data_IF_585892012158
#
_entry.id   IF_585892012158
#
_cell.length_a   1.000
_cell.length_b   1.000
_cell.length_c   1.000
_cell.angle_alpha   90.00
_cell.angle_beta   90.00
_cell.angle_gamma   90.00
#
_symmetry.space_group_name_H-M   'P 1'
#
loop_
_entity.id
_entity.type
_entity.pdbx_description
1 polymer ?
#
# COMPACT_ATOMS: atom_id res chain seq x y z
N UNK A 1 -5.33 1.37 -29.07
CA UNK A 1 -4.41 0.64 -27.84
C UNK A 1 -4.93 -0.79 -27.30
N UNK A 2 -4.78 -1.96 -27.68
CA UNK A 2 -5.72 -2.85 -26.95
C UNK A 2 -6.00 -2.64 -25.76
N UNK A 3 -7.66 -3.06 -25.39
CA UNK A 3 -7.82 -3.32 -23.92
C UNK A 3 -7.33 -4.12 -23.58
N UNK A 4 -6.20 -4.52 -22.94
CA UNK A 4 -5.68 -5.74 -22.04
C UNK A 4 -7.28 -5.35 -20.78
N UNK A 5 -7.52 -6.78 -20.69
CA UNK A 5 -8.93 -7.25 -19.96
C UNK A 5 -8.07 -7.36 -18.52
N UNK A 6 -8.68 -6.12 -17.19
CA UNK A 6 -8.48 -5.88 -15.92
C UNK A 6 -8.23 -7.81 -15.61
N UNK A 7 -9.18 -8.73 -16.38
CA UNK A 7 -8.68 -10.19 -15.88
C UNK A 7 -7.78 -11.01 -16.60
N UNK A 8 -7.20 -10.34 -17.52
CA UNK A 8 -5.74 -10.94 -18.37
C UNK A 8 -4.80 -10.14 -17.54
N UNK A 9 -4.54 -9.29 -16.95
CA UNK A 9 -3.55 -8.59 -16.26
C UNK A 9 -3.43 -9.18 -14.42
N UNK A 10 -4.77 -9.88 -14.01
CA UNK A 10 -4.57 -10.65 -12.46
C UNK A 10 -4.18 -12.14 -12.98
N UNK A 11 -4.18 -12.64 -14.57
CA UNK A 11 -4.18 -14.06 -14.82
C UNK A 11 -2.45 -13.79 -15.06
N UNK A 12 -1.58 -13.17 -15.36
CA UNK A 12 -0.61 -12.60 -15.96
C UNK A 12 0.19 -12.27 -14.05
N UNK A 13 -0.19 -11.77 -13.44
CA UNK A 13 -0.43 -11.65 -11.92
C UNK A 13 -0.08 -12.74 -11.42
N UNK A 14 -0.72 -13.69 -11.46
CA UNK A 14 -1.12 -14.85 -10.87
C UNK A 14 -0.01 -16.18 -11.19
N UNK A 15 0.23 -16.37 -12.47
CA UNK A 15 1.30 -17.06 -12.88
C UNK A 15 2.76 -16.19 -12.55
N UNK A 16 3.03 -15.37 -12.63
CA UNK A 16 3.96 -14.78 -11.87
C UNK A 16 4.15 -15.06 -10.48
N UNK A 17 3.49 -14.86 -9.69
CA UNK A 17 3.26 -15.00 -8.33
C UNK A 17 3.86 -16.67 -8.10
N UNK A 18 3.49 -17.64 -8.71
CA UNK A 18 4.27 -19.07 -8.80
C UNK A 18 5.75 -18.69 -8.29
N UNK A 19 6.39 -17.90 -8.88
CA UNK A 19 7.79 -17.34 -8.67
C UNK A 19 8.47 -17.05 -7.59
N UNK A 20 7.30 -16.56 -6.23
CA UNK A 20 7.27 -15.87 -5.52
C UNK A 20 6.98 -16.31 -4.24
N UNK A 21 7.36 -16.62 -3.13
CA UNK A 21 6.90 -17.00 -1.69
C UNK A 21 6.32 -15.79 -1.38
N UNK A 22 4.71 -16.09 -1.05
CA UNK A 22 3.68 -14.95 -0.53
C UNK A 22 3.09 -15.64 0.24
N UNK A 23 2.56 -14.74 1.31
CA UNK A 23 1.03 -15.05 1.98
C UNK A 23 -0.18 -13.86 1.83
N UNK A 24 0.42 -12.44 1.38
CA UNK A 24 -0.64 -11.52 1.06
C UNK A 24 0.69 -10.76 0.12
N UNK A 25 -0.30 -10.24 -1.30
CA UNK A 25 0.08 -9.54 -2.39
C UNK A 25 -1.10 -8.17 -2.00
N UNK A 26 -0.86 -7.09 -1.58
CA UNK A 26 -1.48 -5.31 -2.12
C UNK A 26 -1.09 -5.29 -3.33
N UNK A 27 -2.22 -4.63 -3.77
CA UNK A 27 -2.22 -4.26 -5.35
C UNK A 27 -2.94 -3.03 -5.54
N UNK A 28 -1.76 -2.12 -5.80
CA UNK A 28 -2.18 -0.34 -6.40
C UNK A 28 -3.09 -0.53 -7.76
N UNK A 29 -3.63 0.68 -8.17
CA UNK A 29 -3.82 1.32 -9.34
C UNK A 29 -4.77 -0.14 -10.36
N UNK A 30 -5.67 -1.00 -9.65
CA UNK A 30 -6.25 -2.00 -10.38
C UNK A 30 -7.02 -1.69 -11.44
N UNK A 31 -7.68 -0.53 -11.32
CA UNK A 31 -8.69 0.14 -12.27
C UNK A 31 -9.69 -0.12 -13.15
N UNK A 32 -10.17 -1.39 -12.12
CA UNK A 32 -11.48 -1.97 -11.78
C UNK A 32 -12.34 -1.49 -11.85
N UNK A 33 -13.56 -1.58 -12.70
CA UNK A 33 -14.69 -0.91 -13.05
C UNK A 33 -15.77 -1.12 -11.62
N UNK A 34 -15.84 -2.45 -11.16
CA UNK A 34 -16.75 -2.60 -10.52
C UNK A 34 -15.94 -3.45 -9.38
N UNK A 35 -16.05 -3.41 -8.20
CA UNK A 35 -15.46 -4.32 -7.35
C UNK A 35 -15.93 -5.50 -7.37
N UNK A 36 -14.45 -6.42 -7.28
CA UNK A 36 -14.41 -7.77 -7.53
C UNK A 36 -13.91 -8.56 -6.36
N UNK A 37 -14.69 -9.53 -6.08
CA UNK A 37 -14.36 -10.78 -4.45
C UNK A 37 -13.86 -12.07 -5.00
N UNK A 38 -13.83 -13.04 -5.11
CA UNK A 38 -13.13 -14.16 -5.86
C UNK A 38 -12.82 -14.91 -5.71
N UNK A 39 -12.64 -16.12 -5.21
CA UNK A 39 -11.36 -17.28 -5.18
C UNK A 39 -10.99 -17.26 -6.52
N UNK A 40 -9.61 -18.26 -6.92
CA UNK A 40 -9.38 -18.49 -8.16
C UNK A 40 -7.73 -19.13 -7.77
N UNK A 41 -7.61 -19.80 -9.01
CA UNK A 41 -6.55 -20.71 -9.10
C UNK A 41 -6.14 -21.55 -7.75
N UNK A 42 -6.72 -22.96 -7.27
CA UNK A 42 -6.49 -22.98 -5.92
C UNK A 42 -6.97 -22.29 -4.71
N UNK A 43 -7.52 -21.80 -4.89
CA UNK A 43 -8.75 -21.39 -3.17
C UNK A 43 -8.01 -19.88 -2.81
N UNK A 44 -7.00 -19.36 -4.24
CA UNK A 44 -6.73 -17.70 -3.64
C UNK A 44 -7.56 -17.08 -3.77
N UNK A 45 -7.44 -16.01 -2.92
CA UNK A 45 -8.62 -15.15 -2.06
C UNK A 45 -7.78 -13.69 -2.86
N UNK A 46 -8.99 -13.18 -3.48
CA UNK A 46 -8.48 -12.11 -4.28
C UNK A 46 -9.92 -11.28 -4.23
N UNK A 47 -9.40 -10.13 -3.72
CA UNK A 47 -10.27 -8.67 -2.93
C UNK A 47 -9.91 -7.60 -3.61
N UNK A 48 -10.85 -7.24 -4.42
CA UNK A 48 -10.12 -5.96 -5.61
C UNK A 48 -11.35 -4.78 -6.09
N UNK A 49 -11.31 -3.93 -5.24
CA UNK A 49 -11.86 -2.79 -5.41
C UNK A 49 -12.09 -1.66 -6.64
N UNK A 50 -13.32 -1.38 -6.49
CA UNK A 50 -13.29 -0.24 -7.43
C UNK A 50 -12.46 0.92 -7.86
N UNK A 51 -12.20 1.33 -9.26
CA UNK A 51 -11.78 2.69 -9.34
C UNK A 51 -12.51 3.89 -9.23
N UNK A 52 -12.26 5.39 -9.20
CA UNK A 52 -13.24 6.27 -9.50
C UNK A 52 -14.02 6.27 -10.38
N UNK A 53 -15.33 6.00 -10.38
CA UNK A 53 -16.06 6.02 -11.54
C UNK A 53 -15.83 6.77 -12.91
N UNK A 54 -15.64 8.50 -12.26
CA UNK A 54 -15.29 8.91 -13.56
C UNK A 54 -13.67 8.92 -13.94
N UNK A 55 -12.81 8.67 -13.38
CA UNK A 55 -10.94 9.14 -13.46
C UNK A 55 -10.70 7.50 -14.03
N UNK A 56 -9.54 7.24 -14.66
CA UNK A 56 -9.06 6.01 -14.82
C UNK A 56 -7.79 5.76 -14.14
N UNK A 57 -7.96 6.05 -12.83
CA UNK A 57 -7.01 6.08 -11.27
C UNK A 57 -7.77 5.20 -10.59
N UNK A 58 -6.85 5.20 -9.70
CA UNK A 58 -6.73 4.45 -7.95
C UNK A 58 -7.25 2.85 -8.49
N UNK A 59 -8.12 2.20 -7.65
CA UNK A 59 -8.12 0.88 -7.32
C UNK A 59 -7.21 -0.24 -6.40
N UNK A 60 -7.68 -0.11 -5.60
CA UNK A 60 -6.95 -1.15 -4.22
C UNK A 60 -7.31 -2.70 -3.98
N UNK A 61 -6.43 -3.50 -3.49
CA UNK A 61 -6.97 -4.97 -3.07
C UNK A 61 -5.93 -5.83 -2.63
N UNK A 62 -6.14 -6.87 -2.48
CA UNK A 62 -4.93 -8.33 -1.56
C UNK A 62 -5.11 -9.29 -2.89
N UNK A 63 -4.70 -10.10 -2.58
CA UNK A 63 -4.17 -11.35 -3.18
C UNK A 63 -3.80 -12.03 -1.81
N UNK A 64 -4.52 -13.07 -1.38
CA UNK A 64 -4.29 -13.78 -0.09
C UNK A 64 -4.02 -15.05 -0.30
N UNK A 65 -2.72 -15.92 -0.07
CA UNK A 65 -2.16 -17.30 -0.58
C UNK A 65 -3.31 -18.39 0.30
N UNK A 66 -3.58 -19.21 -0.32
CA UNK A 66 -4.83 -20.60 0.20
C UNK A 66 -4.29 -20.96 1.66
N UNK A 67 -2.87 -21.24 2.18
CA UNK A 67 -2.30 -21.13 3.03
C UNK A 67 -3.04 -20.51 4.43
N UNK A 68 -2.93 -19.37 4.36
CA UNK A 68 -3.63 -18.62 5.39
C UNK A 68 -5.14 -17.73 5.10
N UNK A 69 -5.68 -18.08 3.98
CA UNK A 69 -7.16 -17.76 3.68
C UNK A 69 -8.10 -17.96 5.23
N UNK A 70 -8.07 -19.03 5.89
CA UNK A 70 -8.31 -19.75 6.87
C UNK A 70 -8.67 -18.42 8.13
N UNK A 71 -6.75 -17.32 7.91
CA UNK A 71 -6.85 -16.49 8.72
C UNK A 71 -7.82 -15.25 8.80
N UNK A 72 -8.21 -14.84 7.52
CA UNK A 72 -8.99 -13.34 7.12
C UNK A 72 -10.06 -13.61 8.10
N UNK A 73 -10.16 -12.85 9.34
CA UNK A 73 -11.23 -12.23 9.75
C UNK A 73 -11.90 -11.65 9.37
N UNK A 74 -11.56 -10.33 8.74
CA UNK A 74 -12.37 -9.60 7.77
C UNK A 74 -11.81 -8.90 6.96
N UNK A 75 -12.31 -8.09 5.65
CA UNK A 75 -11.36 -7.50 5.10
C UNK A 75 -12.83 -6.13 4.40
N UNK A 76 -12.00 -5.24 3.66
CA UNK A 76 -13.14 -3.90 3.46
C UNK A 76 -12.61 -3.32 2.34
N UNK A 77 -12.94 -2.38 1.39
CA UNK A 77 -12.62 -1.70 0.39
C UNK A 77 -13.28 -0.01 0.81
N UNK A 78 -12.47 0.43 1.74
CA UNK A 78 -13.36 1.84 2.37
C UNK A 78 -12.77 3.16 1.31
N UNK A 79 -12.41 2.89 0.76
CA UNK A 79 -12.03 4.06 -0.69
C UNK A 79 -11.62 3.54 -2.01
N UNK A 80 -12.08 4.11 -3.08
CA UNK A 80 -11.20 3.25 -4.20
C UNK A 80 -9.15 3.56 -3.94
N UNK A 81 -9.01 4.15 -2.61
CA UNK A 81 -7.56 4.19 -2.66
C UNK A 81 -7.22 3.96 -1.42
N UNK A 82 -8.11 3.07 -0.65
CA UNK A 82 -7.57 2.67 0.67
C UNK A 82 -8.50 1.35 0.87
N UNK A 83 -7.90 0.12 1.23
CA UNK A 83 -8.57 -1.31 2.01
C UNK A 83 -8.00 -1.51 3.17
N UNK A 84 -8.87 -2.50 3.50
CA UNK A 84 -8.05 -3.28 5.21
C UNK A 84 -8.62 -4.62 4.78
N UNK A 85 -7.16 -5.54 5.12
CA UNK A 85 -7.39 -6.82 5.92
C UNK A 85 -6.93 -7.01 6.80
N UNK A 86 -7.77 -7.77 7.41
CA UNK A 86 -7.99 -8.22 9.17
C UNK A 86 -7.39 -9.86 9.42
N UNK A 87 -6.09 -10.17 9.62
CA UNK A 87 -5.94 -11.95 10.03
C UNK A 87 -5.94 -11.61 11.66
N UNK A 88 -6.59 -12.73 11.94
CA UNK A 88 -6.71 -13.66 12.93
C UNK A 88 -6.09 -14.66 13.05
N UNK A 89 -4.93 -14.77 13.64
CA UNK A 89 -3.55 -15.57 13.95
C UNK A 89 -3.76 -16.86 14.99
N UNK A 90 -4.18 -16.19 16.51
CA UNK A 90 -5.02 -16.96 17.02
C UNK A 90 -5.66 -16.27 18.04
N UNK A 91 -6.13 -16.40 18.78
CA UNK A 91 -7.20 -15.67 20.07
C UNK A 91 -6.49 -14.15 20.47
N UNK A 92 -4.96 -14.19 20.67
CA UNK A 92 -4.80 -12.90 21.30
C UNK A 92 -3.92 -12.20 20.09
N UNK A 93 -4.09 -12.67 19.21
CA UNK A 93 -2.95 -12.10 18.06
C UNK A 93 -3.87 -11.82 16.72
N UNK A 94 -3.39 -10.55 16.24
CA UNK A 94 -4.59 -10.33 15.20
C UNK A 94 -3.58 -9.43 14.56
N UNK A 95 -3.27 -9.34 12.95
CA UNK A 95 -2.31 -8.04 12.37
C UNK A 95 -4.41 -7.81 11.60
N UNK A 96 -3.70 -6.31 11.07
CA UNK A 96 -4.27 -5.35 10.25
C UNK A 96 -3.19 -4.85 9.00
N UNK A 97 -3.44 -5.04 8.37
CA UNK A 97 -2.81 -4.93 6.98
C UNK A 97 -3.67 -3.94 6.32
N UNK A 98 -3.31 -2.57 6.38
CA UNK A 98 -3.69 -1.50 5.16
C UNK A 98 -3.28 -1.07 4.04
N UNK A 99 -4.14 -1.47 3.07
CA UNK A 99 -3.55 -1.06 1.50
C UNK A 99 -3.19 0.47 1.20
N UNK A 100 -2.78 1.06 0.98
CA UNK A 100 -3.22 2.28 -0.10
C UNK A 100 -2.39 2.95 -1.03
N UNK A 101 -3.20 4.23 -2.17
CA UNK A 101 -2.50 4.65 -2.95
C UNK A 101 -3.14 5.95 -2.73
N UNK A 102 -1.76 6.96 -2.34
CA UNK A 102 -1.88 8.19 -2.76
C UNK A 102 -2.17 8.75 -3.52
N UNK A 103 -3.00 9.81 -3.54
CA UNK A 103 -2.73 11.05 -4.86
C UNK A 103 -1.58 11.40 -4.90
N UNK A 104 -1.08 11.54 -6.39
CA UNK A 104 0.20 12.21 -6.99
C UNK A 104 0.64 13.76 -6.69
N UNK A 105 1.31 14.33 -6.26
CA UNK A 105 1.64 15.62 -6.60
C UNK A 105 1.05 16.60 -7.64
N UNK A 106 0.27 16.15 -8.70
CA UNK A 106 -0.62 16.89 -9.09
C UNK A 106 -2.39 17.18 -8.85
N UNK A 107 -2.49 16.10 -7.83
CA UNK A 107 -3.72 16.73 -6.85
C UNK A 107 -3.59 17.68 -6.04
N UNK A 108 -4.54 18.19 -6.19
CA UNK A 108 -4.72 19.37 -5.42
C UNK A 108 -4.61 19.36 -3.71
N UNK A 109 -4.58 20.50 -2.78
CA UNK A 109 -4.38 20.03 -1.37
C UNK A 109 -5.13 19.67 -0.78
N UNK A 110 -6.90 19.65 -1.55
CA UNK A 110 -7.47 19.14 -0.50
C UNK A 110 -8.00 17.51 -0.61
N UNK A 111 -7.63 16.61 -2.19
CA UNK A 111 -7.48 15.56 -2.50
C UNK A 111 -6.42 15.16 -1.23
N UNK A 112 -5.49 15.73 -1.54
CA UNK A 112 -4.18 15.03 -0.69
C UNK A 112 -4.45 15.29 0.78
N UNK A 113 -4.87 16.13 1.53
CA UNK A 113 -5.44 16.26 2.68
C UNK A 113 -6.68 15.09 3.40
N UNK A 114 -7.70 14.77 2.71
CA UNK A 114 -8.64 14.05 2.62
C UNK A 114 -8.02 13.12 2.32
N UNK A 115 -7.57 12.65 1.74
CA UNK A 115 -6.48 11.19 1.78
C UNK A 115 -5.88 11.05 3.00
N UNK A 116 -4.91 11.78 3.65
CA UNK A 116 -3.98 11.44 4.94
C UNK A 116 -5.25 11.92 5.83
N UNK A 117 -6.29 12.30 5.82
CA UNK A 117 -6.72 12.17 7.21
C UNK A 117 -7.65 10.81 7.04
N UNK A 118 -8.46 10.23 6.04
CA UNK A 118 -8.53 9.04 5.98
C UNK A 118 -7.93 7.75 6.35
N UNK A 119 -6.79 8.05 5.91
CA UNK A 119 -5.58 6.88 6.54
C UNK A 119 -5.45 7.35 7.93
N UNK A 120 -4.92 8.06 8.44
CA UNK A 120 -4.68 8.31 9.27
C UNK A 120 -6.06 7.98 11.15
N UNK A 121 -7.77 8.54 10.14
CA UNK A 121 -8.89 7.62 10.74
C UNK A 121 -8.83 6.48 10.66
N UNK A 122 -8.08 5.44 9.53
CA UNK A 122 -8.49 4.12 9.53
C UNK A 122 -7.12 3.41 10.19
N UNK A 123 -6.22 4.07 10.49
CA UNK A 123 -5.09 3.52 11.24
C UNK A 123 -5.23 3.77 12.88
N UNK A 124 -5.84 4.44 13.22
CA UNK A 124 -6.22 4.99 14.69
C UNK A 124 -7.65 4.33 15.18
N UNK A 125 -8.51 3.97 14.57
CA UNK A 125 -9.64 3.54 15.06
C UNK A 125 -9.41 2.19 14.95
N UNK A 126 -8.35 1.35 14.10
CA UNK A 126 -7.67 0.01 14.51
C UNK A 126 -6.90 -0.22 15.79
N UNK A 127 -7.65 -1.30 16.49
CA UNK A 127 -7.25 -1.56 17.24
C UNK A 127 -6.22 -2.57 17.48
N UNK A 128 -6.06 -3.36 16.56
CA UNK A 128 -4.92 -4.22 16.19
C UNK A 128 -3.62 -4.07 16.71
N UNK A 129 -2.99 -5.20 17.43
CA UNK A 129 -1.71 -5.28 18.22
C UNK A 129 -0.49 -5.32 17.20
N UNK A 130 -0.62 -5.61 15.66
CA UNK A 130 0.67 -5.72 14.97
C UNK A 130 -0.31 -4.78 13.70
N UNK A 131 0.16 -4.04 12.69
CA UNK A 131 -0.74 -3.12 12.06
C UNK A 131 0.69 -2.70 11.00
N UNK A 132 -0.04 -2.99 9.86
CA UNK A 132 0.63 -2.60 9.00
C UNK A 132 -0.01 -1.78 7.40
N UNK A 133 0.37 -0.51 7.25
CA UNK A 133 0.11 0.38 5.72
C UNK A 133 1.10 -0.36 4.95
N UNK A 134 1.17 -0.54 3.67
CA UNK A 134 1.48 -0.83 2.60
C UNK A 134 0.75 -0.51 1.32
N UNK A 135 1.92 0.30 0.28
CA UNK A 135 1.62 0.59 -1.16
C UNK A 135 1.82 1.86 -1.24
N UNK A 136 1.76 2.01 -2.38
CA UNK A 136 2.48 3.23 -3.39
C UNK A 136 1.72 4.87 -2.38
N UNK A 137 2.53 5.62 -1.91
CA UNK A 137 2.17 6.85 -1.38
C UNK A 137 2.35 8.12 -2.16
N UNK A 138 2.81 7.75 -3.54
CA UNK A 138 3.81 9.16 -4.22
C UNK A 138 4.71 9.95 -2.96
N UNK A 139 5.36 9.13 -1.99
CA UNK A 139 5.81 9.72 -0.91
C UNK A 139 7.55 9.69 -1.27
N UNK A 140 7.94 10.88 -1.02
CA UNK A 140 9.86 10.83 -1.01
C UNK A 140 9.95 11.53 0.38
N UNK A 141 10.09 11.04 1.49
CA UNK A 141 10.41 11.59 2.58
C UNK A 141 12.02 12.23 2.53
N UNK A 142 12.72 11.70 1.73
CA UNK A 142 14.04 12.08 1.83
C UNK A 142 14.88 11.65 3.55
N UNK A 143 16.25 12.54 3.50
CA UNK A 143 16.46 12.17 5.15
C UNK A 143 15.42 12.42 6.10
N UNK A 144 15.85 12.10 7.18
CA UNK A 144 14.97 12.31 8.44
C UNK A 144 15.40 13.69 8.95
N UNK A 145 14.62 14.40 9.28
CA UNK A 145 15.12 15.51 10.62
C UNK A 145 15.34 15.47 11.77
N UNK A 146 15.93 15.64 12.77
CA UNK A 146 16.43 15.76 13.93
C UNK A 146 15.40 15.31 15.02
N UNK A 147 14.37 16.12 14.22
CA UNK A 147 12.80 15.69 15.45
C UNK A 147 11.99 14.19 15.07
N UNK A 148 12.54 13.92 13.70
CA UNK A 148 11.38 13.12 12.66
C UNK A 148 12.03 11.30 13.87
N UNK A 149 12.11 10.86 14.80
CA UNK A 149 12.60 9.56 15.33
C UNK A 149 12.07 8.38 14.45
N UNK A 150 10.67 8.74 13.91
CA UNK A 150 9.96 7.52 13.27
C UNK A 150 10.36 7.12 11.65
N UNK A 151 11.19 8.06 11.32
CA UNK A 151 11.46 8.26 10.25
C UNK A 151 13.25 7.48 10.22
N UNK A 152 13.49 6.72 9.30
CA UNK A 152 15.16 6.32 9.37
C UNK A 152 15.81 7.34 8.08
N UNK A 153 17.04 7.48 8.51
CA UNK A 153 18.11 8.17 7.87
C UNK A 153 18.22 7.64 6.07
N UNK A 154 17.59 7.12 5.52
CA UNK A 154 18.53 6.18 4.50
C UNK A 154 17.32 6.66 3.71
N UNK A 155 16.03 7.30 3.62
CA UNK A 155 15.20 7.92 2.71
C UNK A 155 16.23 8.29 1.33
N UNK A 156 15.76 8.13 0.16
CA UNK A 156 16.41 9.13 -0.74
C UNK A 156 15.84 9.91 -1.47
N UNK A 157 16.83 11.04 -2.54
CA UNK A 157 15.87 11.99 -3.13
C UNK A 157 15.52 13.38 -2.06
N UNK A 158 15.16 14.56 -2.65
CA UNK A 158 14.70 15.16 -1.92
C UNK A 158 13.00 15.02 -1.34
N UNK A 159 12.99 15.53 -0.12
CA UNK A 159 10.97 15.69 0.00
C UNK A 159 10.33 16.37 -0.09
N UNK A 160 9.39 15.03 -0.93
CA UNK A 160 8.19 15.89 -1.66
C UNK A 160 6.99 16.11 -0.79
N UNK A 161 5.98 17.02 -1.03
CA UNK A 161 4.94 17.78 -0.14
C UNK A 161 4.09 15.96 0.40
N UNK A 162 3.72 15.23 -0.36
CA UNK A 162 3.20 13.82 0.20
C UNK A 162 4.46 13.14 1.18
N UNK A 163 5.67 13.66 0.81
CA UNK A 163 6.89 13.02 2.10
C UNK A 163 6.78 13.78 3.39
N UNK A 164 6.07 15.04 3.36
CA UNK A 164 5.88 15.92 3.98
C UNK A 164 4.42 15.19 4.82
N UNK A 165 3.57 15.03 4.88
CA UNK A 165 2.86 14.65 4.71
C UNK A 165 2.65 13.01 5.72
N UNK A 166 3.53 12.25 5.07
CA UNK A 166 3.79 11.11 5.58
C UNK A 166 4.52 11.06 6.64
N UNK A 167 5.50 11.86 6.52
CA UNK A 167 6.08 12.74 7.58
C UNK A 167 5.00 13.04 9.10
N UNK A 168 4.08 14.01 8.75
CA UNK A 168 2.80 14.18 9.80
C UNK A 168 1.76 13.12 10.05
N UNK A 169 1.66 12.25 9.39
CA UNK A 169 0.60 11.02 9.72
C UNK A 169 1.69 10.34 10.51
N UNK A 170 3.00 9.32 10.49
CA UNK A 170 3.56 8.33 11.23
C UNK A 170 3.85 9.65 12.33
N UNK A 171 3.98 11.01 12.60
CA UNK A 171 3.97 11.23 13.83
C UNK A 171 2.64 11.35 14.80
N UNK A 172 1.75 11.37 14.17
CA UNK A 172 0.13 11.67 14.76
C UNK A 172 -0.58 10.02 14.96
N UNK A 173 0.23 9.15 14.03
CA UNK A 173 -0.45 7.67 14.18
C UNK A 173 0.32 7.07 14.79
N UNK A 174 1.51 7.54 15.44
CA UNK A 174 2.36 6.78 15.98
C UNK A 174 3.17 5.79 15.49
N UNK A 175 3.20 5.40 13.93
CA UNK A 175 3.71 4.79 12.98
C UNK A 175 5.45 5.19 12.68
N UNK A 176 6.27 3.74 12.26
CA UNK A 176 7.36 3.54 11.81
C UNK A 176 7.61 3.96 9.93
N UNK A 177 8.35 4.10 9.87
CA UNK A 177 8.70 4.31 8.37
C UNK A 177 9.39 3.37 8.32
N UNK A 178 9.02 1.81 7.85
CA UNK A 178 9.71 0.66 7.93
C UNK A 178 10.67 0.40 6.81
N UNK A 179 10.52 0.53 5.73
CA UNK A 179 12.11 0.94 4.24
C UNK A 179 12.92 1.46 4.76
N UNK A 180 12.62 2.73 5.57
CA UNK A 180 14.02 3.67 6.00
C UNK A 180 15.06 3.58 7.27
N UNK A 181 14.32 2.08 7.77
CA UNK A 181 15.58 1.59 9.26
C UNK A 181 16.63 1.11 8.62
N UNK A 182 16.51 0.25 7.57
CA UNK A 182 17.54 -0.71 6.73
C UNK A 182 18.38 0.29 5.69
N UNK A 183 19.70 0.23 5.95
CA UNK A 183 20.71 0.37 4.99
C UNK A 183 20.46 0.24 3.71
N UNK A 184 20.33 0.21 2.59
CA UNK A 184 20.00 -0.83 1.36
C UNK A 184 20.85 -0.28 0.40
N UNK A 185 21.59 -0.75 -0.69
CA UNK A 185 22.11 -0.27 -1.95
C UNK A 185 21.23 0.61 -2.61
N UNK A 186 21.71 1.71 -3.32
CA UNK A 186 21.03 2.87 -3.87
C UNK A 186 19.98 1.83 -5.07
N UNK A 187 20.91 1.13 -5.92
CA UNK A 187 19.97 0.33 -7.10
C UNK A 187 19.30 -0.58 -6.69
N UNK A 188 18.89 -0.91 -5.08
CA UNK A 188 17.88 -2.04 -4.55
C UNK A 188 16.70 -1.17 -3.88
N UNK A 189 16.31 0.50 -3.75
CA UNK A 189 15.55 1.01 -3.04
C UNK A 189 14.80 1.75 -4.02
N UNK A 190 15.18 1.92 -5.21
CA UNK A 190 14.28 2.04 -6.17
C UNK A 190 12.84 1.03 -6.33
N UNK A 191 11.58 1.68 -6.05
CA UNK A 191 10.42 1.24 -6.59
C UNK A 191 9.82 1.27 -7.77
N UNK A 192 10.40 2.63 -8.10
CA UNK A 192 9.53 2.99 -9.54
C UNK A 192 10.40 3.67 -10.49
N UNK A 193 10.81 3.39 -11.59
CA UNK A 193 11.32 3.97 -13.06
C UNK A 193 10.31 4.72 -14.06
N UNK A 194 10.92 5.59 -14.21
CA UNK A 194 9.69 6.59 -15.18
C UNK A 194 9.93 5.76 -16.42
N UNK A 195 8.66 5.91 -17.62
CA UNK A 195 9.14 5.68 -18.89
C UNK A 195 10.13 5.60 -20.14
N UNK A 196 10.74 6.66 -19.51
CA UNK A 196 12.39 6.70 -20.33
C UNK A 196 13.36 6.07 -19.51
N UNK A 197 13.39 5.92 -18.16
CA UNK A 197 14.31 5.29 -17.66
C UNK A 197 14.94 5.94 -16.97
N UNK A 198 14.79 7.51 -16.86
CA UNK A 198 15.95 8.76 -16.58
C UNK A 198 15.55 8.93 -14.86
N UNK A 199 14.51 8.37 -14.77
CA UNK A 199 14.42 8.99 -12.92
C UNK A 199 13.75 7.53 -11.97
N UNK A 200 14.46 7.63 -11.21
CA UNK A 200 14.07 6.63 -9.95
C UNK A 200 13.34 7.25 -8.77
N UNK A 201 12.36 6.76 -8.10
CA UNK A 201 11.90 6.78 -6.75
C UNK A 201 12.18 5.71 -6.09
N UNK A 202 11.72 6.41 -4.69
CA UNK A 202 11.30 5.38 -3.47
C UNK A 202 9.89 5.67 -3.13
N UNK A 203 8.74 5.07 -3.49
CA UNK A 203 6.94 6.05 -3.67
C UNK A 203 6.61 4.69 -2.88
N UNK A 204 6.79 2.83 -3.02
CA UNK A 204 6.44 2.12 -2.21
C UNK A 204 6.45 1.54 -0.87
N UNK A 205 5.94 1.84 -0.12
CA UNK A 205 6.16 1.87 1.62
C UNK A 205 5.32 0.90 2.61
N UNK A 206 6.17 0.75 3.54
CA UNK A 206 5.81 -0.33 4.33
C UNK A 206 5.55 0.62 5.69
N UNK A 207 5.07 0.72 6.19
CA UNK A 207 4.85 1.85 7.53
C UNK A 207 4.34 0.67 8.61
N UNK A 208 4.54 0.46 9.88
CA UNK A 208 4.22 -0.38 11.09
C UNK A 208 4.35 0.56 12.15
N UNK A 209 2.91 0.20 13.20
CA UNK A 209 3.08 0.50 14.53
C UNK A 209 4.19 0.23 15.60
N UNK A 210 5.25 -1.20 15.18
CA UNK A 210 6.08 -1.56 15.89
C UNK A 210 7.84 -1.37 14.99
N UNK A 211 8.81 -1.09 15.81
CA UNK A 211 9.87 -0.65 15.90
C UNK A 211 10.93 -2.07 15.29
#
# INVERSE_FOLDING_TARGET
MPKHSADTDLQTLLVVTDRIKFYVIALQETKIKKTNIRRVNNETFVIRGEKVPSRNVSGVGFVVHPSIVHFVDSYGILSPRIAVLRLQLSHHEKITIIICYSPTDAADGYELNAFYYQLEEVIRNDRTYHKFVVGDLNARTGKANKSEYRIGNFGLGERNENGSRLAGLLSAARFFHGNLFFQKKESRRCTWESPNGMTHAEIDHILTNRR
#
